data_IF_667719468561
#
_entry.id   IF_667719468561
#
_cell.length_a   1.000
_cell.length_b   1.000
_cell.length_c   1.000
_cell.angle_alpha   90.00
_cell.angle_beta   90.00
_cell.angle_gamma   90.00
#
_symmetry.space_group_name_H-M   'P 1'
#
loop_
_entity.id
_entity.type
_entity.pdbx_description
1 polymer ?
#
# COMPACT_ATOMS: atom_id res chain seq x y z
N UNK A 1 -2.96 -5.94 -12.42
CA UNK A 1 -2.50 -5.06 -12.67
C UNK A 1 -1.99 -4.95 -13.87
N UNK A 2 -1.12 -5.55 -14.28
CA UNK A 2 -0.49 -6.34 -15.73
C UNK A 2 -1.35 -5.85 -16.50
N UNK A 3 -2.34 -6.64 -16.69
CA UNK A 3 -3.39 -5.98 -17.44
C UNK A 3 -3.53 -5.14 -18.32
N UNK A 4 -3.95 -4.08 -17.44
CA UNK A 4 -4.44 -2.55 -16.89
C UNK A 4 -3.13 -1.94 -17.44
N UNK A 5 -1.89 -2.21 -17.08
CA UNK A 5 -0.51 -1.93 -17.71
C UNK A 5 -0.48 -1.69 -19.21
N UNK A 6 -0.42 -3.35 -19.39
CA UNK A 6 -0.38 -3.52 -20.90
C UNK A 6 -1.49 -2.56 -21.64
N UNK A 7 -2.31 -2.86 -21.24
CA UNK A 7 -3.66 -2.39 -22.52
C UNK A 7 -3.32 -1.07 -22.50
N UNK A 8 -2.67 -0.22 -21.48
CA UNK A 8 -1.80 1.36 -22.02
C UNK A 8 -1.22 1.57 -22.66
N UNK A 9 -0.17 0.42 -22.84
CA UNK A 9 0.80 0.24 -23.70
C UNK A 9 0.59 0.01 -24.81
N UNK A 10 -0.70 -0.97 -25.28
CA UNK A 10 -1.12 -0.82 -26.37
C UNK A 10 -1.89 0.14 -27.41
N UNK A 11 -2.82 0.71 -26.06
CA UNK A 11 -3.30 2.24 -26.59
C UNK A 11 -2.18 3.24 -26.56
N UNK A 12 -0.88 3.27 -26.69
CA UNK A 12 0.00 4.38 -26.85
C UNK A 12 -0.23 5.22 -25.92
N UNK A 13 -0.38 4.80 -24.58
CA UNK A 13 -0.54 5.78 -23.22
C UNK A 13 0.69 6.03 -22.50
N UNK A 14 1.18 4.85 -22.72
CA UNK A 14 2.31 4.22 -21.70
C UNK A 14 3.55 4.04 -22.79
N UNK A 15 4.33 4.84 -22.80
CA UNK A 15 5.69 4.28 -23.87
C UNK A 15 6.81 3.55 -23.19
N UNK A 16 7.09 2.60 -23.76
CA UNK A 16 8.19 2.11 -23.14
C UNK A 16 9.69 2.63 -23.69
N UNK A 17 10.40 2.20 -22.56
CA UNK A 17 12.17 2.46 -22.38
C UNK A 17 12.77 2.12 -23.57
N UNK A 18 13.42 2.59 -24.45
CA UNK A 18 14.80 1.87 -25.05
C UNK A 18 14.90 0.36 -25.26
N UNK A 19 15.44 -0.54 -25.99
CA UNK A 19 15.75 -1.77 -25.83
C UNK A 19 16.82 -2.03 -24.44
N UNK A 20 17.77 -0.96 -24.76
CA UNK A 20 18.91 -0.88 -24.03
C UNK A 20 18.10 -1.20 -22.45
N UNK A 21 17.81 0.08 -22.05
CA UNK A 21 17.40 0.44 -20.97
C UNK A 21 16.54 -0.59 -20.22
N UNK A 22 15.11 -1.60 -21.14
CA UNK A 22 14.79 -2.52 -20.72
C UNK A 22 15.62 -3.82 -19.85
N UNK A 23 17.28 -4.34 -21.28
CA UNK A 23 17.76 -4.94 -20.79
C UNK A 23 18.21 -5.05 -19.70
N UNK A 24 18.72 -3.25 -19.74
CA UNK A 24 19.66 -3.16 -17.69
C UNK A 24 18.55 -3.57 -16.76
N UNK A 25 17.05 -3.03 -16.82
CA UNK A 25 16.56 -3.40 -15.78
C UNK A 25 16.15 -4.99 -15.71
N UNK A 26 15.66 -5.56 -16.71
CA UNK A 26 15.59 -7.03 -16.38
C UNK A 26 16.78 -7.73 -15.61
N UNK A 27 18.16 -7.31 -16.09
CA UNK A 27 19.44 -7.51 -15.28
C UNK A 27 19.46 -7.24 -14.38
N UNK A 28 19.35 -5.86 -13.45
CA UNK A 28 19.20 -5.56 -12.64
C UNK A 28 18.25 -6.58 -11.25
N UNK A 29 17.41 -6.54 -12.00
CA UNK A 29 15.59 -6.90 -11.49
C UNK A 29 16.33 -8.74 -10.75
N UNK A 30 16.70 -9.21 -11.93
CA UNK A 30 17.31 -11.11 -11.96
C UNK A 30 18.77 -10.81 -10.82
N UNK A 31 19.69 -10.00 -10.58
CA UNK A 31 20.42 -10.14 -9.72
C UNK A 31 19.34 -9.61 -8.22
N UNK A 32 18.38 -9.42 -8.39
CA UNK A 32 17.82 -8.64 -6.97
C UNK A 32 17.02 -9.84 -6.93
N UNK A 33 16.35 -10.70 -7.40
CA UNK A 33 15.96 -11.93 -7.42
C UNK A 33 17.22 -12.75 -7.05
N UNK A 34 18.20 -13.22 -7.49
CA UNK A 34 19.18 -14.05 -6.98
C UNK A 34 19.96 -13.62 -6.05
N UNK A 35 19.55 -12.44 -4.91
CA UNK A 35 20.14 -11.77 -3.60
C UNK A 35 19.56 -12.16 -2.86
N UNK A 36 18.09 -12.02 -2.95
CA UNK A 36 17.11 -12.38 -1.83
C UNK A 36 16.55 -13.38 -1.67
N UNK A 37 16.78 -14.47 -2.89
CA UNK A 37 15.55 -16.13 -2.79
C UNK A 37 16.93 -16.84 -3.04
N UNK A 38 16.74 -17.98 -2.70
CA UNK A 38 17.72 -19.17 -3.02
C UNK A 38 17.90 -19.59 -4.27
N UNK A 39 18.75 -20.00 -4.73
CA UNK A 39 19.00 -20.38 -5.91
C UNK A 39 18.24 -21.50 -6.18
N UNK A 40 17.09 -21.89 -6.71
CA UNK A 40 16.38 -22.92 -7.40
C UNK A 40 15.50 -22.69 -8.63
N UNK A 41 15.18 -23.61 -9.47
CA UNK A 41 14.56 -23.17 -10.36
C UNK A 41 12.55 -22.80 -10.36
N UNK A 42 12.30 -22.97 -8.71
CA UNK A 42 11.33 -22.58 -8.98
C UNK A 42 11.21 -20.90 -8.57
N UNK A 43 12.42 -20.19 -8.02
CA UNK A 43 12.64 -18.86 -7.76
C UNK A 43 12.99 -17.70 -8.57
N UNK A 44 12.58 -18.53 -9.75
CA UNK A 44 13.08 -17.63 -11.01
C UNK A 44 12.34 -16.20 -11.86
N UNK A 45 11.03 -16.80 -11.27
CA UNK A 45 9.68 -15.80 -11.86
C UNK A 45 9.14 -14.76 -10.21
N UNK A 46 10.33 -14.99 -9.14
CA UNK A 46 9.54 -14.04 -8.16
C UNK A 46 9.95 -12.47 -8.11
N UNK A 47 8.54 -11.97 -7.44
CA UNK A 47 8.63 -10.13 -7.56
C UNK A 47 8.13 -10.10 -6.37
N UNK A 48 8.57 -9.31 -5.42
CA UNK A 48 8.15 -8.26 -4.66
C UNK A 48 6.75 -7.51 -5.04
N UNK A 49 5.50 -8.01 -4.64
CA UNK A 49 4.36 -7.44 -4.78
C UNK A 49 3.81 -6.43 -4.87
N UNK A 50 4.80 -5.45 -3.53
CA UNK A 50 4.22 -4.00 -3.40
C UNK A 50 5.07 -3.16 -4.26
N UNK A 51 6.32 -4.01 -4.69
CA UNK A 51 7.11 -3.11 -5.66
C UNK A 51 6.86 -3.39 -7.11
N UNK A 52 6.79 -4.23 -7.65
CA UNK A 52 5.91 -4.91 -8.91
C UNK A 52 4.81 -3.88 -8.89
N UNK A 53 3.65 -3.87 -7.96
CA UNK A 53 2.43 -3.61 -8.17
C UNK A 53 2.98 -2.07 -8.33
N UNK A 54 3.30 -1.41 -7.54
CA UNK A 54 3.97 0.29 -7.31
C UNK A 54 4.35 0.70 -8.55
N UNK A 55 5.08 0.21 -9.32
CA UNK A 55 5.86 0.20 -9.89
C UNK A 55 4.97 0.18 -11.89
N UNK A 56 4.51 -0.67 -11.79
CA UNK A 56 3.34 -0.97 -12.76
C UNK A 56 2.27 0.08 -12.75
N UNK A 57 2.02 0.41 -11.27
CA UNK A 57 0.61 1.54 -11.08
C UNK A 57 1.11 2.90 -11.46
N UNK A 58 2.90 3.43 -11.03
CA UNK A 58 3.25 4.46 -11.17
C UNK A 58 3.40 4.85 -12.83
N UNK A 59 3.56 3.86 -14.04
CA UNK A 59 3.63 3.85 -14.98
C UNK A 59 1.94 4.63 -15.50
N UNK A 60 0.88 4.39 -15.13
CA UNK A 60 -0.49 4.63 -15.25
C UNK A 60 -0.64 5.49 -14.53
N UNK A 61 0.02 6.06 -13.77
CA UNK A 61 -0.90 7.59 -12.98
C UNK A 61 -1.73 6.71 -11.76
N UNK A 62 -1.54 5.47 -11.60
CA UNK A 62 -2.93 5.22 -10.08
C UNK A 62 -2.49 4.11 -8.90
N UNK A 63 -0.87 4.85 -8.76
CA UNK A 63 -0.32 4.90 -7.57
C UNK A 63 -0.79 5.86 -6.85
N UNK A 64 -0.85 5.54 -5.18
CA UNK A 64 -2.08 6.85 -4.47
C UNK A 64 -0.55 7.57 -4.09
N UNK A 65 -0.95 8.76 -3.95
CA UNK A 65 0.23 9.86 -3.69
C UNK A 65 0.09 10.00 -2.28
N UNK A 66 0.65 9.28 -1.47
CA UNK A 66 0.62 9.38 -0.05
C UNK A 66 0.48 10.47 0.91
N UNK A 67 1.93 11.65 0.14
CA UNK A 67 1.79 13.30 0.75
C UNK A 67 0.08 13.93 0.86
N UNK A 68 -0.36 13.81 -0.54
CA UNK A 68 -1.73 14.17 -0.59
C UNK A 68 -3.08 13.24 0.04
N UNK A 69 -2.98 12.22 0.31
CA UNK A 69 -3.90 11.46 1.35
C UNK A 69 -3.38 12.02 2.91
N UNK A 70 -2.08 12.62 2.99
CA UNK A 70 -1.69 12.78 4.42
C UNK A 70 -2.78 14.28 4.70
N UNK A 71 -3.01 14.91 3.74
CA UNK A 71 -3.07 16.16 3.99
C UNK A 71 -4.57 16.66 3.53
N UNK A 72 -5.18 15.74 2.65
CA UNK A 72 -6.76 15.10 2.24
C UNK A 72 -7.66 14.37 2.83
N UNK A 73 -7.10 13.71 3.48
CA UNK A 73 -7.81 12.33 4.33
C UNK A 73 -7.06 11.47 4.95
N UNK A 74 -6.26 11.90 6.10
CA UNK A 74 -5.64 11.21 7.63
C UNK A 74 -6.06 9.83 7.63
N UNK A 75 -7.27 9.72 7.91
CA UNK A 75 -7.58 8.34 7.88
C UNK A 75 -7.19 7.13 7.01
N UNK A 76 -7.38 7.59 5.89
CA UNK A 76 -7.30 6.28 4.90
C UNK A 76 -5.37 6.84 4.87
N UNK A 77 -5.14 8.11 4.66
CA UNK A 77 -3.26 7.82 5.02
C UNK A 77 -2.92 6.65 5.79
N UNK A 78 -3.04 6.52 6.68
CA UNK A 78 -2.48 5.97 8.37
C UNK A 78 -3.54 4.61 7.42
N UNK A 79 -4.11 4.62 7.13
CA UNK A 79 -4.54 2.84 6.52
C UNK A 79 -4.11 2.19 5.38
N UNK A 80 -3.20 3.08 4.67
CA UNK A 80 -2.13 3.03 3.34
C UNK A 80 -1.21 2.85 3.96
N UNK A 81 -0.40 3.42 4.72
CA UNK A 81 0.27 3.30 5.49
C UNK A 81 0.57 2.01 6.92
N UNK A 82 -0.13 1.92 7.33
CA UNK A 82 0.13 0.94 8.25
C UNK A 82 -1.15 -0.16 8.35
N UNK A 83 -1.62 -0.25 7.44
CA UNK A 83 -3.00 -1.28 7.30
C UNK A 83 -2.23 -2.06 6.22
N UNK A 84 -3.00 -2.84 5.62
CA UNK A 84 -2.56 -4.16 4.74
C UNK A 84 -2.55 -3.65 4.02
N UNK A 85 -1.97 -3.62 2.51
CA UNK A 85 -1.69 -3.45 1.47
C UNK A 85 -2.35 -4.20 0.02
N UNK A 86 -3.94 -3.48 0.47
CA UNK A 86 -4.65 -4.00 -0.55
C UNK A 86 -5.01 -3.60 -1.92
N UNK A 87 -5.47 -4.72 -2.87
CA UNK A 87 -5.47 -3.94 -4.13
C UNK A 87 -6.06 -2.78 -4.85
N UNK A 88 -7.57 -2.66 -4.29
CA UNK A 88 -8.24 -1.43 -3.80
C UNK A 88 -7.10 -0.08 -4.13
N UNK A 89 -6.50 -0.14 -3.66
CA UNK A 89 -5.52 0.81 -2.96
C UNK A 89 -5.29 1.57 -5.17
N UNK A 90 -4.55 0.85 -5.92
CA UNK A 90 -4.67 1.00 -7.03
C UNK A 90 -5.67 1.44 -8.09
N UNK A 91 -6.91 1.74 -7.23
CA UNK A 91 -8.02 1.90 -7.99
C UNK A 91 -8.58 3.57 -7.23
N UNK A 92 -7.96 4.04 -6.10
CA UNK A 92 -8.26 5.21 -5.50
C UNK A 92 -7.88 6.27 -6.77
N UNK A 93 -7.28 6.51 -7.15
CA UNK A 93 -6.58 7.17 -8.40
C UNK A 93 -5.93 6.83 -9.82
N UNK A 94 -5.87 7.66 -10.78
CA UNK A 94 -5.80 7.34 -11.87
C UNK A 94 -6.94 6.62 -13.03
N UNK A 95 -6.82 6.39 -13.98
CA UNK A 95 -7.44 5.76 -14.93
C UNK A 95 -8.58 4.53 -14.70
N UNK A 96 -9.69 4.87 -14.72
CA UNK A 96 -10.64 3.88 -14.35
C UNK A 96 -10.82 3.69 -12.57
N UNK A 97 -10.29 4.92 -12.19
CA UNK A 97 -10.67 5.12 -10.57
C UNK A 97 -12.22 4.50 -10.04
N UNK A 98 -12.68 3.94 -9.14
CA UNK A 98 -13.59 3.28 -8.85
C UNK A 98 -13.46 4.05 -7.32
N UNK A 99 -14.90 4.55 -7.04
CA UNK A 99 -15.99 5.20 -6.39
C UNK A 99 -15.94 5.02 -4.89
N UNK A 100 -16.23 3.84 -4.77
CA UNK A 100 -15.85 2.65 -3.28
C UNK A 100 -15.01 2.33 -3.07
N UNK A 101 -13.30 2.03 -3.56
CA UNK A 101 -12.26 1.91 -3.36
C UNK A 101 -12.03 2.44 -1.90
N UNK A 102 -11.83 3.79 -1.87
CA UNK A 102 -11.82 4.55 -0.19
C UNK A 102 -12.50 3.59 1.02
N UNK A 103 -14.10 3.50 0.51
CA UNK A 103 -15.07 2.48 1.84
C UNK A 103 -14.49 1.44 1.87
N UNK A 104 -13.91 0.79 0.55
CA UNK A 104 -13.41 -0.82 0.62
C UNK A 104 -12.22 -0.58 1.32
N UNK A 105 -10.73 0.11 1.21
CA UNK A 105 -10.29 -0.09 2.19
C UNK A 105 -9.80 0.36 3.81
N UNK A 106 -11.19 1.44 3.94
CA UNK A 106 -11.51 1.84 5.32
C UNK A 106 -11.98 0.21 5.88
N UNK A 107 -13.17 -0.15 5.55
CA UNK A 107 -13.81 -1.42 5.55
C UNK A 107 -13.68 -2.53 5.65
N UNK A 108 -11.69 -2.87 5.53
CA UNK A 108 -11.27 -4.43 5.27
C UNK A 108 -11.37 -5.05 6.18
N UNK A 109 -11.12 -4.58 7.78
CA UNK A 109 -10.87 -5.35 9.12
C UNK A 109 -12.60 -6.07 9.19
N UNK A 110 -13.35 -5.35 9.40
CA UNK A 110 -14.71 -5.38 9.06
C UNK A 110 -15.20 -6.45 8.36
N UNK A 111 -14.59 -6.43 7.03
CA UNK A 111 -15.00 -7.83 5.77
C UNK A 111 -14.48 -9.24 6.28
N UNK A 112 -12.67 -9.01 6.66
CA UNK A 112 -12.15 -9.94 7.59
C UNK A 112 -12.68 -10.34 8.64
N UNK A 113 -13.16 -9.85 9.49
CA UNK A 113 -13.60 -10.24 10.89
C UNK A 113 -15.18 -10.92 10.80
N UNK A 114 -15.87 -10.12 9.36
CA UNK A 114 -17.11 -10.54 9.49
C UNK A 114 -17.71 -12.19 9.81
N UNK A 115 -17.13 -13.02 9.07
CA UNK A 115 -16.99 -14.21 8.85
C UNK A 115 -16.46 -15.24 9.78
N UNK A 116 -16.14 -14.72 10.54
CA UNK A 116 -15.42 -14.73 12.34
C UNK A 116 -16.31 -14.67 13.39
N UNK A 117 -17.10 -13.34 12.79
CA UNK A 117 -18.07 -13.04 14.25
C UNK A 117 -19.71 -12.91 13.93
N UNK A 118 -20.17 -14.18 14.07
CA UNK A 118 -21.75 -14.41 14.18
C UNK A 118 -22.50 -13.45 14.92
N UNK A 119 -21.56 -12.89 16.10
CA UNK A 119 -22.13 -12.38 17.37
C UNK A 119 -22.16 -10.91 16.74
N UNK A 120 -21.35 -10.23 15.92
CA UNK A 120 -21.16 -8.84 16.54
C UNK A 120 -20.78 -7.74 17.11
N UNK A 121 -20.48 -8.35 18.20
CA UNK A 121 -20.33 -8.03 20.17
C UNK A 121 -18.44 -7.88 20.11
N UNK A 122 -18.18 -8.21 19.65
CA UNK A 122 -16.32 -8.64 20.25
C UNK A 122 -15.41 -8.03 18.83
N UNK A 123 -14.64 -7.53 19.09
CA UNK A 123 -13.53 -6.43 18.17
C UNK A 123 -13.98 -4.88 18.15
N UNK A 124 -14.90 -4.56 19.20
CA UNK A 124 -15.08 -2.95 19.77
C UNK A 124 -13.61 -3.20 19.82
N UNK A 125 -12.70 -2.53 19.31
CA UNK A 125 -11.09 -1.99 19.58
C UNK A 125 -11.61 -0.78 21.00
N UNK A 126 -11.27 -1.36 22.36
CA UNK A 126 -11.62 -0.13 23.31
C UNK A 126 -10.42 0.91 22.91
N UNK A 127 -11.28 2.15 22.48
CA UNK A 127 -10.33 3.23 22.27
C UNK A 127 -9.60 3.78 23.36
N UNK A 128 -9.86 3.36 24.33
CA UNK A 128 -9.71 4.32 25.60
C UNK A 128 -7.24 4.06 25.81
N UNK A 129 -7.01 2.85 25.50
CA UNK A 129 -6.36 2.79 25.37
C UNK A 129 -5.25 3.86 24.44
N UNK A 130 -6.13 4.26 23.70
CA UNK A 130 -5.10 5.58 22.75
C UNK A 130 -5.28 6.94 23.55
N UNK A 131 -6.36 7.59 24.17
CA UNK A 131 -6.23 8.01 25.66
C UNK A 131 -5.00 7.53 26.28
N UNK A 132 -4.94 6.72 27.18
CA UNK A 132 -4.03 6.73 28.04
C UNK A 132 -2.58 6.81 27.60
N UNK A 133 -2.33 6.37 26.55
CA UNK A 133 -1.27 6.40 25.53
C UNK A 133 -0.65 7.87 25.23
N UNK A 134 -2.10 8.68 24.98
CA UNK A 134 -1.69 9.91 24.67
C UNK A 134 -0.79 11.01 25.64
N UNK A 135 -2.23 10.76 27.15
CA UNK A 135 -1.86 11.07 28.15
C UNK A 135 -0.93 10.43 28.93
N UNK A 136 -0.07 9.97 28.84
CA UNK A 136 1.58 9.31 29.74
C UNK A 136 2.12 9.98 28.63
N UNK A 137 2.30 9.77 27.64
CA UNK A 137 3.41 10.67 26.69
C UNK A 137 2.98 12.28 26.75
N UNK A 138 1.70 13.50 27.04
CA UNK A 138 1.48 14.50 27.91
C UNK A 138 2.01 14.40 29.37
N UNK A 139 1.96 13.76 30.48
CA UNK A 139 3.04 13.92 31.14
C UNK A 139 3.94 13.53 31.45
N UNK A 140 5.25 12.92 30.39
CA UNK A 140 6.18 12.44 30.48
C UNK A 140 6.76 13.99 29.83
N UNK A 141 5.85 14.32 28.69
CA UNK A 141 6.23 15.79 28.23
C UNK A 141 6.50 17.29 29.27
N UNK A 142 5.36 16.98 30.32
CA UNK A 142 5.31 18.10 31.06
C UNK A 142 6.37 17.55 32.27
N UNK A 143 6.46 16.49 32.98
CA UNK A 143 7.66 15.97 33.97
C UNK A 143 8.82 16.94 33.43
N UNK A 144 8.81 17.02 32.19
CA UNK A 144 10.37 16.78 31.28
C UNK A 144 10.49 18.64 31.48
N UNK A 145 9.06 19.77 31.24
CA UNK A 145 9.51 20.72 31.09
C UNK A 145 9.19 21.52 32.62
N UNK A 146 8.74 20.53 33.69
CA UNK A 146 8.92 21.04 35.22
C UNK A 146 10.38 20.97 35.60
N UNK A 147 10.52 19.92 35.08
CA UNK A 147 12.30 19.48 36.08
C UNK A 147 13.35 20.43 35.29
N UNK A 148 13.31 21.48 33.83
CA UNK A 148 14.25 22.56 33.34
C UNK A 148 13.94 23.22 34.46
#
# INVERSE_FOLDING_TARGET
MQARWFAHVLGGKVRLPTATEMHQDIRAKQEAVDRQFFRSSRHTLEMNWIEGMDAMASDIGACPNLLRYFLTDQALFWKLILGPAVPYQYRLEGPHAWRGARDAILGVRERVLAPLNKSKKWFVRDDRRSVYIIAGLALVVLAYIVYI
#
